data_IF_935508068801
#
_entry.id   IF_935508068801
#
_cell.length_a   1.000
_cell.length_b   1.000
_cell.length_c   1.000
_cell.angle_alpha   90.00
_cell.angle_beta   90.00
_cell.angle_gamma   90.00
#
_symmetry.space_group_name_H-M   'P 1'
#
loop_
_entity.id
_entity.type
_entity.pdbx_description
1 polymer ?
#
# COMPACT_ATOMS: atom_id res chain seq x y z
N UNK A 1 -17.05 16.48 -6.11
CA UNK A 1 -17.01 15.48 -5.11
C UNK A 1 -15.75 14.50 -4.67
N UNK A 2 -15.34 14.04 -3.92
CA UNK A 2 -13.93 13.66 -4.46
C UNK A 2 -14.67 12.21 -4.71
N UNK A 3 -13.91 10.89 -5.17
CA UNK A 3 -14.05 9.07 -5.37
C UNK A 3 -14.39 8.96 -4.21
N UNK A 4 -13.41 9.16 -3.13
CA UNK A 4 -13.18 9.01 -1.97
C UNK A 4 -14.66 8.67 -1.17
N UNK A 5 -15.56 10.18 -1.60
CA UNK A 5 -16.74 10.25 -1.04
C UNK A 5 -18.35 9.04 -1.70
N UNK A 6 -18.12 8.69 -2.79
CA UNK A 6 -19.07 8.59 -3.33
C UNK A 6 -18.97 6.82 -3.50
N UNK A 7 -17.97 6.28 -4.22
CA UNK A 7 -17.10 5.05 -5.24
C UNK A 7 -16.39 4.04 -4.23
N UNK A 8 -15.87 4.61 -3.21
CA UNK A 8 -14.64 4.06 -2.50
C UNK A 8 -15.35 2.41 -2.39
N UNK A 9 -14.12 1.74 -2.54
CA UNK A 9 -14.18 0.38 -2.89
C UNK A 9 -14.11 -0.34 -1.43
N UNK A 10 -14.44 0.46 -0.12
CA UNK A 10 -14.60 0.02 1.28
C UNK A 10 -14.14 -1.33 1.66
N UNK A 11 -15.60 -2.45 1.46
CA UNK A 11 -14.79 -3.22 2.02
C UNK A 11 -13.68 -4.38 1.57
N UNK A 12 -13.54 -4.02 0.16
CA UNK A 12 -12.11 -4.61 -0.50
C UNK A 12 -10.82 -4.21 0.34
N UNK A 13 -11.18 -2.55 0.56
CA UNK A 13 -9.83 -2.27 1.38
C UNK A 13 -10.00 -2.27 2.89
N UNK A 14 -10.71 -2.66 3.22
CA UNK A 14 -10.71 -2.99 4.68
C UNK A 14 -10.55 -4.42 4.90
N UNK A 15 -10.64 -5.64 3.77
CA UNK A 15 -10.22 -6.84 4.14
C UNK A 15 -8.65 -6.52 3.54
N UNK A 16 -8.06 -6.13 3.11
CA UNK A 16 -6.72 -5.87 2.82
C UNK A 16 -5.91 -5.37 4.29
N UNK A 17 -6.28 -4.32 4.45
CA UNK A 17 -6.46 -3.68 6.18
C UNK A 17 -5.96 -4.51 6.85
N UNK A 18 -7.26 -5.64 7.17
CA UNK A 18 -7.09 -6.16 8.23
C UNK A 18 -6.34 -7.33 8.08
N UNK A 19 -5.68 -7.76 7.10
CA UNK A 19 -4.38 -8.68 6.75
C UNK A 19 -3.55 -8.32 7.04
N UNK A 20 -3.36 -7.21 6.30
CA UNK A 20 -2.35 -6.03 6.76
C UNK A 20 -1.65 -6.08 8.41
N UNK A 21 -2.73 -6.18 8.86
CA UNK A 21 -2.53 -5.77 10.44
C UNK A 21 -2.18 -6.53 11.15
N UNK A 22 -2.79 -8.14 10.90
CA UNK A 22 -2.42 -9.26 11.28
C UNK A 22 -0.68 -9.49 11.39
N UNK A 23 -0.37 -10.17 12.72
CA UNK A 23 1.23 -9.71 13.05
C UNK A 23 1.44 -11.38 12.68
N UNK A 24 1.09 -12.71 12.90
CA UNK A 24 1.33 -13.74 13.55
C UNK A 24 0.43 -14.77 13.13
N UNK A 25 -0.32 -14.86 13.31
CA UNK A 25 -1.74 -15.82 12.92
C UNK A 25 -2.73 -15.23 12.46
N UNK A 26 -3.10 -15.57 11.08
CA UNK A 26 -4.13 -15.27 10.23
C UNK A 26 -5.55 -15.92 10.76
N UNK A 27 -6.28 -15.48 10.75
CA UNK A 27 -7.92 -16.19 11.56
C UNK A 27 -7.79 -17.03 10.24
N UNK A 28 -8.85 -18.17 10.41
CA UNK A 28 -9.56 -19.02 9.09
C UNK A 28 -10.35 -18.03 8.02
N UNK A 29 -11.09 -17.04 8.78
CA UNK A 29 -12.20 -16.24 8.30
C UNK A 29 -11.67 -15.44 7.21
N UNK A 30 -10.85 -14.76 8.13
CA UNK A 30 -10.32 -13.57 7.12
C UNK A 30 -9.29 -14.18 6.07
N UNK A 31 -8.95 -15.63 5.99
CA UNK A 31 -7.88 -16.10 4.99
C UNK A 31 -8.71 -16.50 3.91
N UNK A 32 -9.64 -16.96 4.91
CA UNK A 32 -11.01 -17.60 2.98
C UNK A 32 -11.44 -16.16 2.12
N UNK A 33 -11.91 -15.69 2.76
CA UNK A 33 -12.54 -13.77 2.55
C UNK A 33 -11.33 -13.72 1.58
N UNK A 34 -9.97 -13.53 1.80
CA UNK A 34 -8.85 -13.08 0.95
C UNK A 34 -8.57 -13.72 -0.16
N UNK A 35 -8.47 -14.92 0.28
CA UNK A 35 -8.25 -16.63 -0.95
C UNK A 35 -9.24 -16.00 -1.89
N UNK A 36 -10.57 -15.77 -1.69
CA UNK A 36 -11.74 -15.96 -2.54
C UNK A 36 -11.61 -14.46 -3.25
N UNK A 37 -11.25 -13.22 -2.41
CA UNK A 37 -11.37 -11.99 -3.17
C UNK A 37 -9.82 -12.05 -3.89
N UNK A 38 -8.84 -12.88 -3.72
CA UNK A 38 -7.77 -12.93 -4.56
C UNK A 38 -8.19 -13.97 -5.68
N UNK A 39 -9.49 -14.70 -5.90
CA UNK A 39 -9.65 -15.76 -6.91
C UNK A 39 -8.68 -16.73 -6.59
N UNK A 40 -8.26 -17.32 -5.27
CA UNK A 40 -7.39 -17.96 -5.55
C UNK A 40 -7.44 -19.48 -4.06
N UNK A 41 -7.73 -20.35 -4.42
CA UNK A 41 -7.51 -21.34 -3.29
C UNK A 41 -6.86 -21.71 -2.80
N UNK A 42 -6.88 -22.34 -1.78
CA UNK A 42 -5.86 -23.13 -0.67
C UNK A 42 -4.31 -22.22 -0.25
N UNK A 43 -4.46 -20.78 -0.99
CA UNK A 43 -3.26 -19.67 -0.55
C UNK A 43 -2.68 -20.01 1.07
N UNK A 44 -1.39 -20.38 0.60
CA UNK A 44 -0.55 -20.37 2.02
C UNK A 44 -0.63 -19.46 2.96
N UNK A 45 -0.14 -19.29 4.33
CA UNK A 45 0.26 -17.99 4.87
C UNK A 45 1.55 -17.78 4.93
N UNK A 46 2.36 -16.81 4.69
CA UNK A 46 3.90 -16.58 4.86
C UNK A 46 3.73 -15.33 5.21
N UNK A 47 4.83 -15.17 6.40
CA UNK A 47 5.60 -14.49 6.98
C UNK A 47 5.96 -13.45 5.93
N UNK A 48 5.59 -13.40 4.87
CA UNK A 48 6.54 -11.92 3.98
C UNK A 48 6.81 -10.72 5.20
N UNK A 49 7.95 -9.94 4.71
CA UNK A 49 8.45 -8.91 5.47
C UNK A 49 7.54 -7.59 5.29
N UNK A 50 7.01 -7.47 6.00
CA UNK A 50 5.83 -6.10 6.17
C UNK A 50 6.88 -5.11 6.64
N UNK A 51 6.38 -4.02 6.33
CA UNK A 51 7.30 -2.77 7.26
C UNK A 51 7.31 -2.29 8.90
N UNK A 52 5.66 -3.17 9.54
CA UNK A 52 5.30 -3.23 10.76
C UNK A 52 6.22 -4.48 11.05
N UNK A 53 6.66 -5.33 10.53
CA UNK A 53 7.02 -6.51 10.73
C UNK A 53 8.87 -6.41 10.86
N UNK A 54 9.27 -5.56 10.01
CA UNK A 54 10.88 -5.15 10.20
C UNK A 54 10.93 -4.41 11.33
N UNK A 55 10.24 -3.38 11.73
CA UNK A 55 10.47 -2.17 12.39
C UNK A 55 9.54 -2.39 13.54
N UNK A 56 9.21 -2.40 15.11
CA UNK A 56 7.94 -1.99 14.98
C UNK A 56 7.81 -0.58 16.15
N UNK A 57 6.77 0.24 15.65
CA UNK A 57 6.09 1.40 15.58
C UNK A 57 4.78 1.17 16.28
N UNK A 58 4.31 2.22 17.69
CA UNK A 58 2.92 1.90 17.94
C UNK A 58 2.02 2.53 17.25
N UNK A 59 2.44 3.18 16.12
CA UNK A 59 1.97 3.80 15.27
C UNK A 59 1.74 3.17 13.55
N UNK A 60 0.96 2.10 13.86
CA UNK A 60 0.47 0.87 13.24
C UNK A 60 -0.18 1.35 12.02
N UNK A 61 -0.20 1.86 11.01
CA UNK A 61 -1.34 1.95 9.97
C UNK A 61 -1.07 1.26 8.57
N UNK A 62 -2.23 0.27 8.68
CA UNK A 62 -2.03 -0.75 7.09
C UNK A 62 -1.75 0.00 5.73
N UNK A 63 -0.32 -0.33 5.31
CA UNK A 63 -0.32 0.44 3.75
C UNK A 63 -1.02 0.11 2.93
N UNK A 64 -2.26 -1.31 2.63
CA UNK A 64 -3.05 -1.15 1.23
C UNK A 64 -4.11 -0.05 1.62
N UNK A 65 -4.54 0.29 2.39
CA UNK A 65 -5.44 0.75 2.70
C UNK A 65 -5.04 2.24 2.45
N UNK A 66 -3.67 2.31 3.01
CA UNK A 66 -3.08 3.84 2.86
C UNK A 66 -3.15 4.21 1.27
N UNK A 67 -2.65 2.87 0.60
CA UNK A 67 -2.46 3.20 -0.70
C UNK A 67 -3.93 3.66 -2.05
N UNK A 68 -5.10 3.35 -1.05
CA UNK A 68 -6.10 3.12 -1.67
C UNK A 68 -6.65 4.55 -1.27
N UNK A 69 -6.85 4.97 -0.08
CA UNK A 69 -7.23 6.15 0.60
C UNK A 69 -6.63 7.41 -0.32
N UNK A 70 -4.98 7.46 -0.19
CA UNK A 70 -3.85 8.29 -0.68
C UNK A 70 -4.64 8.88 -2.12
N UNK A 71 -4.85 7.57 -3.15
CA UNK A 71 -5.49 7.67 -4.51
C UNK A 71 -7.09 8.24 -4.35
N UNK A 72 -8.13 7.76 -3.65
CA UNK A 72 -8.90 8.40 -3.49
C UNK A 72 -9.42 9.61 -3.32
N UNK A 73 -8.30 9.88 -2.14
CA UNK A 73 -8.74 11.41 -1.67
C UNK A 73 -8.16 12.56 -2.74
N UNK A 74 -7.27 12.22 -3.84
CA UNK A 74 -7.25 12.87 -4.91
C UNK A 74 -8.04 13.04 -6.01
N UNK A 75 -8.15 12.02 -6.19
CA UNK A 75 -9.25 11.74 -7.29
C UNK A 75 -10.74 12.20 -7.53
N UNK A 76 -11.01 13.21 -8.14
CA UNK A 76 -12.41 13.26 -8.54
C UNK A 76 -13.20 12.41 -8.81
N UNK A 77 -14.64 12.36 -8.38
CA UNK A 77 -15.75 11.48 -8.53
C UNK A 77 -16.00 11.79 -10.48
N UNK A 78 -15.97 10.47 -10.92
CA UNK A 78 -16.05 10.37 -12.35
C UNK A 78 -17.15 9.37 -13.08
N UNK A 79 -18.39 9.39 -12.79
CA UNK A 79 -18.96 8.04 -13.16
C UNK A 79 -18.52 6.98 -14.24
N UNK A 80 -17.39 7.48 -15.36
CA UNK A 80 -16.38 6.11 -16.05
C UNK A 80 -15.62 5.88 -14.96
N UNK A 81 -15.28 6.49 -13.81
CA UNK A 81 -14.34 5.53 -12.89
C UNK A 81 -14.99 4.94 -12.02
N UNK A 82 -14.75 3.46 -12.44
CA UNK A 82 -16.05 2.11 -11.32
C UNK A 82 -14.79 1.68 -10.58
N UNK A 83 -15.47 1.00 -9.13
CA UNK A 83 -14.56 0.73 -8.02
C UNK A 83 -13.91 -0.63 -9.01
N UNK A 84 -13.80 -1.39 -10.11
CA UNK A 84 -13.12 -2.19 -11.05
C UNK A 84 -11.91 -1.46 -11.17
N UNK A 85 -11.75 -0.31 -12.05
CA UNK A 85 -10.82 0.42 -12.68
C UNK A 85 -10.22 0.86 -11.63
N UNK A 86 -10.57 1.43 -10.28
CA UNK A 86 -9.85 1.90 -8.90
C UNK A 86 -9.23 0.80 -8.44
N UNK A 87 -9.51 -0.65 -8.06
CA UNK A 87 -9.21 -1.62 -7.58
C UNK A 87 -7.55 -2.08 -8.55
N UNK A 88 -8.00 -1.90 -10.19
CA UNK A 88 -7.06 -2.44 -10.66
C UNK A 88 -6.11 -1.23 -10.07
N UNK A 89 -6.36 0.06 -10.63
CA UNK A 89 -5.20 0.61 -10.24
C UNK A 89 -4.42 1.16 -9.35
N UNK A 90 -4.69 0.59 -7.96
CA UNK A 90 -3.97 0.24 -6.66
C UNK A 90 -3.41 -0.86 -6.97
N UNK A 91 -3.54 -1.57 -8.03
CA UNK A 91 -2.40 -2.91 -8.28
C UNK A 91 -3.74 -4.31 -7.80
N UNK A 92 -4.69 -4.56 -7.39
CA UNK A 92 -5.54 -5.97 -7.74
C UNK A 92 -5.01 -6.93 -8.39
N UNK A 93 -5.01 -6.82 -9.95
CA UNK A 93 -4.71 -7.89 -10.64
C UNK A 93 -3.26 -8.39 -10.84
N UNK A 94 -2.55 -7.21 -10.17
CA UNK A 94 -0.98 -7.89 -10.16
C UNK A 94 -0.63 -8.80 -8.43
N UNK A 95 -1.56 -8.28 -7.59
CA UNK A 95 -1.74 -8.84 -6.89
C UNK A 95 -2.52 -10.04 -6.49
N UNK A 96 -3.23 -10.62 -7.62
CA UNK A 96 -4.04 -11.58 -8.19
C UNK A 96 -3.08 -12.56 -8.54
N UNK A 97 -2.19 -12.03 -9.62
CA UNK A 97 -1.14 -12.65 -10.16
C UNK A 97 -0.07 -13.47 -9.48
N UNK A 98 0.35 -12.11 -8.34
CA UNK A 98 1.40 -12.72 -7.61
C UNK A 98 0.84 -14.04 -6.48
N UNK A 99 -0.22 -13.83 -6.05
CA UNK A 99 -0.96 -14.92 -5.52
C UNK A 99 -1.13 -16.26 -6.60
N UNK A 100 -1.38 -16.11 -7.30
CA UNK A 100 -1.87 -17.77 -8.41
C UNK A 100 -0.54 -18.52 -8.19
N UNK A 101 0.73 -16.94 -8.92
CA UNK A 101 2.19 -17.88 -8.67
C UNK A 101 3.09 -18.71 -7.86
N UNK A 102 2.12 -17.44 -6.67
CA UNK A 102 3.52 -17.87 -5.33
C UNK A 102 2.80 -18.86 -4.42
N UNK A 103 1.67 -19.12 -4.96
CA UNK A 103 0.38 -20.04 -3.71
C UNK A 103 0.39 -19.49 -2.41
N UNK A 104 0.98 -18.16 -2.29
CA UNK A 104 1.01 -17.26 -0.76
C UNK A 104 -0.29 -16.28 -1.36
N UNK A 105 -0.93 -16.02 0.55
CA UNK A 105 -1.75 -14.87 0.49
C UNK A 105 -0.60 -13.48 -0.01
N UNK A 106 -1.21 -12.55 -0.17
CA UNK A 106 -1.01 -11.54 -0.84
C UNK A 106 -1.44 -10.08 -0.54
N UNK A 107 -1.31 -8.93 0.00
CA UNK A 107 -1.84 -7.92 -0.11
C UNK A 107 -1.43 -6.91 -0.79
N UNK A 108 -1.84 -5.32 -1.32
CA UNK A 108 -1.70 -4.67 -2.43
C UNK A 108 -0.32 -3.95 -1.33
N UNK A 109 0.24 -3.82 -0.66
CA UNK A 109 1.71 -3.53 -0.28
C UNK A 109 2.64 -4.82 -0.82
N UNK A 110 2.57 -6.03 -0.80
CA UNK A 110 3.46 -6.33 -1.66
C UNK A 110 3.57 -6.40 -3.21
N UNK A 111 2.72 -5.71 -3.74
CA UNK A 111 2.73 -5.23 -5.54
C UNK A 111 2.77 -3.96 -5.79
N UNK A 112 3.38 -3.21 -6.55
CA UNK A 112 3.24 -1.78 -7.21
C UNK A 112 1.84 -1.78 -7.73
N UNK A 113 1.91 -0.23 -7.58
CA UNK A 113 -0.13 -0.23 -7.80
C UNK A 113 0.70 0.00 -9.44
N UNK A 114 -0.59 0.45 -10.49
CA UNK A 114 -0.09 0.19 -11.82
C UNK A 114 -0.20 1.95 -12.37
N UNK A 115 1.06 2.54 -12.34
CA UNK A 115 1.16 3.86 -12.52
C UNK A 115 0.82 4.53 -13.36
N UNK A 116 0.77 3.67 -14.96
CA UNK A 116 -0.20 4.23 -15.85
C UNK A 116 -1.68 4.51 -15.63
N UNK A 117 -2.28 4.28 -15.11
CA UNK A 117 -3.74 3.61 -14.57
C UNK A 117 -3.77 5.21 -13.83
N UNK A 118 -2.75 4.96 -13.14
CA UNK A 118 -2.35 6.41 -11.88
C UNK A 118 -2.58 7.55 -12.86
N UNK A 119 -1.51 7.86 -13.43
CA UNK A 119 -1.42 8.74 -14.19
C UNK A 119 -2.41 9.51 -15.29
N UNK A 120 -3.21 7.93 -16.15
CA UNK A 120 -4.09 8.37 -17.06
C UNK A 120 -5.29 8.64 -16.21
N UNK A 121 -5.36 8.26 -15.03
CA UNK A 121 -7.04 8.83 -14.19
C UNK A 121 -6.92 10.10 -13.90
N UNK A 122 -5.55 10.88 -13.32
CA UNK A 122 -5.00 12.29 -12.50
C UNK A 122 -5.41 12.88 -14.02
N UNK A 123 -5.19 12.07 -15.81
CA UNK A 123 -4.94 13.24 -16.43
C UNK A 123 -3.98 14.57 -16.32
N UNK A 124 -2.50 14.59 -15.59
CA UNK A 124 -1.16 14.63 -15.56
C UNK A 124 -0.25 13.84 -15.06
N UNK A 125 0.81 14.89 -14.42
CA UNK A 125 2.37 13.95 -14.17
C UNK A 125 1.62 13.98 -12.57
N UNK A 126 1.64 12.25 -12.32
CA UNK A 126 1.64 12.40 -10.76
C UNK A 126 2.79 13.25 -9.56
N UNK A 127 3.70 13.54 -10.59
CA UNK A 127 4.95 14.07 -10.15
C UNK A 127 4.50 15.76 -9.09
N UNK A 128 3.26 16.21 -9.93
CA UNK A 128 2.61 17.09 -9.96
C UNK A 128 1.77 17.55 -8.22
N UNK A 129 1.33 16.42 -8.05
CA UNK A 129 0.74 16.18 -6.74
C UNK A 129 1.60 16.08 -5.65
N UNK A 130 1.89 17.09 -4.53
CA UNK A 130 2.36 17.14 -3.57
C UNK A 130 1.20 16.63 -2.17
N UNK A 131 2.11 15.39 -1.32
CA UNK A 131 1.70 14.82 -0.43
C UNK A 131 1.91 15.12 0.94
N UNK A 132 1.80 15.57 1.51
CA UNK A 132 2.35 15.91 2.79
C UNK A 132 2.08 14.90 4.24
N UNK A 133 2.66 14.62 4.91
CA UNK A 133 2.74 13.79 5.92
C UNK A 133 3.49 13.98 7.25
N UNK A 134 3.22 15.09 8.23
CA UNK A 134 4.05 15.81 9.12
C UNK A 134 4.25 15.12 10.61
N UNK A 135 3.29 13.94 10.41
CA UNK A 135 3.31 12.95 11.84
C UNK A 135 3.36 11.37 11.21
N UNK A 136 4.74 11.00 10.25
CA UNK A 136 4.26 9.95 9.51
C UNK A 136 4.63 8.75 10.27
N UNK A 137 5.42 8.85 11.27
CA UNK A 137 5.79 7.48 12.16
C UNK A 137 5.89 6.29 11.74
N UNK A 138 5.56 5.12 11.09
CA UNK A 138 6.40 4.24 10.42
C UNK A 138 6.37 4.35 9.28
N UNK A 139 5.96 5.74 8.79
CA UNK A 139 6.06 5.50 7.06
C UNK A 139 5.17 5.15 6.10
N UNK A 140 3.99 4.53 6.41
CA UNK A 140 3.14 3.76 5.55
C UNK A 140 2.25 4.87 4.81
N UNK A 141 2.21 5.73 5.10
CA UNK A 141 1.82 7.03 4.12
C UNK A 141 2.49 7.46 2.71
N UNK A 142 3.84 8.07 3.29
CA UNK A 142 4.55 8.60 2.73
C UNK A 142 5.37 7.52 1.44
N UNK A 143 5.32 5.92 1.84
CA UNK A 143 5.70 5.15 1.11
C UNK A 143 4.77 4.99 0.36
N UNK A 144 3.44 4.53 -0.02
CA UNK A 144 2.37 4.26 -1.09
C UNK A 144 2.26 5.20 -1.94
N UNK A 145 2.55 6.55 -1.04
CA UNK A 145 2.38 7.78 -1.80
C UNK A 145 3.24 8.12 -2.99
N UNK A 146 4.55 7.48 -2.59
CA UNK A 146 6.02 7.68 -3.72
C UNK A 146 5.30 6.22 -4.66
N UNK A 147 4.98 5.11 -3.89
CA UNK A 147 4.35 4.14 -4.78
C UNK A 147 3.93 4.28 -5.94
N UNK A 148 2.70 5.47 -5.46
CA UNK A 148 1.71 5.84 -6.34
C UNK A 148 2.58 6.66 -7.69
N UNK A 149 3.27 7.82 -7.16
CA UNK A 149 4.55 8.33 -8.33
C UNK A 149 4.14 9.79 -7.77
N UNK A 150 3.58 10.26 -6.60
CA UNK A 150 3.48 11.39 -6.06
C UNK A 150 4.68 11.87 -5.34
N UNK A 151 4.99 13.47 -5.71
CA UNK A 151 5.89 14.34 -4.68
C UNK A 151 5.55 13.91 -3.47
N UNK A 152 6.84 13.34 -2.22
CA UNK A 152 6.06 13.37 -1.02
C UNK A 152 7.13 14.22 0.41
N UNK A 153 7.00 14.70 0.87
CA UNK A 153 7.31 15.35 2.19
C UNK A 153 6.56 14.73 3.17
N UNK A 154 7.26 14.03 4.27
CA UNK A 154 7.50 13.56 5.28
C UNK A 154 8.25 13.82 6.55
N UNK A 155 7.68 14.13 7.68
CA UNK A 155 8.27 14.40 8.88
C UNK A 155 7.59 13.57 10.22
N UNK A 156 8.40 13.87 11.16
CA UNK A 156 7.52 13.24 12.47
C UNK A 156 8.53 14.12 13.70
N UNK A 157 7.60 14.75 14.73
CA UNK A 157 8.53 14.86 15.81
C UNK A 157 9.49 14.62 16.52
N UNK A 158 9.11 13.18 16.84
CA UNK A 158 9.14 12.19 17.46
C UNK A 158 10.64 11.48 16.42
N UNK A 159 11.95 11.64 17.51
CA UNK A 159 13.02 11.32 16.88
C UNK A 159 13.39 9.83 16.17
N UNK A 160 12.99 8.99 16.95
CA UNK A 160 12.62 7.61 16.89
C UNK A 160 11.64 7.14 15.54
N UNK A 161 10.24 8.14 15.69
CA UNK A 161 10.07 8.05 14.27
C UNK A 161 10.38 8.61 13.39
N UNK A 162 11.12 9.45 13.45
CA UNK A 162 12.05 10.18 12.28
C UNK A 162 12.98 9.12 12.15
N UNK A 163 13.69 8.57 12.59
CA UNK A 163 14.97 7.70 12.23
C UNK A 163 14.29 6.45 11.77
N UNK A 164 13.22 6.20 11.76
CA UNK A 164 12.14 4.88 11.00
C UNK A 164 11.86 5.21 10.08
N UNK A 165 11.39 6.43 9.64
CA UNK A 165 11.04 7.04 8.92
C UNK A 165 12.16 6.98 7.44
N UNK A 166 13.23 7.91 7.87
CA UNK A 166 14.51 7.76 7.19
C UNK A 166 14.88 6.59 7.21
N UNK A 167 14.81 5.08 7.98
CA UNK A 167 15.21 3.57 7.43
C UNK A 167 14.76 2.72 6.44
N UNK A 168 13.00 3.23 6.41
CA UNK A 168 12.47 2.66 5.91
C UNK A 168 11.89 3.18 4.30
N UNK A 169 11.77 4.66 4.62
CA UNK A 169 11.60 5.36 3.27
C UNK A 169 12.76 5.74 2.40
N UNK A 170 13.29 6.95 2.93
CA UNK A 170 14.41 7.14 2.42
C UNK A 170 15.89 6.61 2.08
N UNK A 171 16.36 5.95 2.97
CA UNK A 171 17.35 5.28 2.78
C UNK A 171 17.47 3.99 1.55
N UNK A 172 16.29 3.17 1.79
CA UNK A 172 15.81 2.24 0.32
C UNK A 172 15.64 2.71 -0.94
N UNK A 173 15.53 4.09 -0.84
CA UNK A 173 15.26 5.00 -1.85
C UNK A 173 16.40 6.02 -2.74
N UNK A 174 17.62 6.01 -2.00
CA UNK A 174 18.49 6.54 -1.69
C UNK A 174 19.70 5.73 -2.29
N UNK A 175 19.79 4.40 -1.70
CA UNK A 175 20.81 3.36 -1.58
C UNK A 175 20.92 2.41 -1.71
N UNK A 176 19.32 1.80 -2.09
CA UNK A 176 18.94 0.79 -3.47
C UNK A 176 19.93 -0.52 -2.94
N UNK A 177 20.29 -0.98 -4.33
CA UNK A 177 21.23 -2.17 -3.90
C UNK A 177 22.63 -2.25 -3.03
N UNK A 178 22.93 -1.10 -3.11
CA UNK A 178 24.54 -0.83 -2.32
C UNK A 178 24.47 -0.89 -0.41
N UNK A 179 23.36 -1.05 -0.34
CA UNK A 179 22.72 -1.79 1.13
C UNK A 179 22.89 -3.18 1.58
N UNK A 180 22.03 -4.02 0.45
CA UNK A 180 22.45 -4.91 -0.27
C UNK A 180 23.68 -5.76 0.18
N UNK A 181 25.25 -5.12 -0.75
CA UNK A 181 26.41 -4.94 -0.48
C UNK A 181 27.22 -5.02 0.70
N UNK A 182 26.73 -4.34 1.66
CA UNK A 182 27.04 -3.96 2.84
C UNK A 182 26.90 -5.28 3.78
N UNK A 183 25.92 -5.98 3.76
CA UNK A 183 25.65 -6.99 4.47
C UNK A 183 26.27 -8.36 3.59
N UNK A 184 27.00 -8.41 2.79
CA UNK A 184 27.76 -9.73 2.13
C UNK A 184 29.29 -9.11 2.39
#
# INVERSE_FOLDING_TARGET
>A
MKFIEKEFPLHEVNLFAEFDMVFKMVAKDLRQKISEFLGSENLKSRNLPKIQNLIYYPARIPPSATRAVTLASILEYNPSLSKEIFLKTIGLDIAKDLARKSGALVTLYMVDPNRELVKKLLGKDPKEITVVDPMAGGGSIPLEALRLGFRTIAGDYNPVAYLILRATVEFPAKYGKKLLILLE
#
